data_IF_805802163549
#
_entry.id   IF_805802163549
#
_cell.length_a   1.000
_cell.length_b   1.000
_cell.length_c   1.000
_cell.angle_alpha   90.00
_cell.angle_beta   90.00
_cell.angle_gamma   90.00
#
_symmetry.space_group_name_H-M   'P 1'
#
loop_
_entity.id
_entity.type
_entity.pdbx_description
1 polymer ?
#
# COMPACT_ATOMS: atom_id res chain seq x y z
N UNK A 1 -8.76 12.49 -40.01
CA UNK A 1 -9.48 11.50 -38.78
C UNK A 1 -9.42 11.66 -37.55
N UNK A 2 -10.90 11.80 -36.90
CA UNK A 2 -11.67 12.35 -35.37
C UNK A 2 -10.76 11.75 -34.57
N UNK A 3 -9.67 11.60 -34.24
CA UNK A 3 -9.38 11.37 -32.85
C UNK A 3 -10.51 12.03 -31.38
N UNK A 4 -11.62 12.02 -31.22
CA UNK A 4 -12.47 13.11 -30.76
C UNK A 4 -13.32 12.12 -30.06
N UNK A 5 -14.49 11.77 -30.46
CA UNK A 5 -15.31 11.14 -29.43
C UNK A 5 -14.74 9.60 -28.70
N UNK A 6 -14.01 8.83 -28.73
CA UNK A 6 -13.51 7.63 -28.05
C UNK A 6 -12.91 7.88 -27.18
N UNK A 7 -11.76 9.00 -27.21
CA UNK A 7 -10.73 9.36 -26.10
C UNK A 7 -11.44 10.88 -24.75
N UNK A 8 -12.27 11.42 -25.51
CA UNK A 8 -13.92 11.55 -24.75
C UNK A 8 -14.50 10.59 -23.92
N UNK A 9 -14.92 9.73 -24.64
CA UNK A 9 -15.90 8.40 -24.10
C UNK A 9 -14.66 7.59 -22.96
N UNK A 10 -13.54 7.22 -23.33
CA UNK A 10 -12.66 6.62 -22.34
C UNK A 10 -12.30 7.51 -21.22
N UNK A 11 -12.22 8.88 -21.36
CA UNK A 11 -12.09 10.18 -20.27
C UNK A 11 -13.53 10.20 -19.42
N UNK A 12 -14.33 9.92 -19.88
CA UNK A 12 -15.73 9.80 -18.79
C UNK A 12 -16.01 8.34 -18.51
N UNK A 13 -15.49 7.63 -19.36
CA UNK A 13 -15.40 6.25 -18.63
C UNK A 13 -14.75 5.90 -17.22
N UNK A 14 -13.55 6.69 -17.59
CA UNK A 14 -12.43 6.47 -15.80
C UNK A 14 -12.90 7.56 -15.39
N UNK A 15 -13.37 8.56 -15.24
CA UNK A 15 -14.04 9.47 -14.35
C UNK A 15 -15.19 9.06 -13.57
N UNK A 16 -16.17 8.14 -14.57
CA UNK A 16 -17.31 6.98 -13.61
C UNK A 16 -16.26 6.04 -12.70
N UNK A 17 -15.82 5.23 -13.21
CA UNK A 17 -15.09 4.50 -12.63
C UNK A 17 -14.57 4.96 -10.98
N UNK A 18 -13.86 5.84 -11.20
CA UNK A 18 -13.08 7.14 -10.34
C UNK A 18 -14.17 7.40 -9.06
N UNK A 19 -15.36 8.35 -10.05
CA UNK A 19 -16.65 8.38 -9.20
C UNK A 19 -16.97 7.13 -7.94
N UNK A 20 -16.93 6.05 -8.50
CA UNK A 20 -17.69 4.59 -8.06
C UNK A 20 -16.57 4.14 -6.70
N UNK A 21 -15.60 4.49 -6.97
CA UNK A 21 -14.31 4.44 -6.50
C UNK A 21 -14.30 5.06 -5.19
N UNK A 22 -14.55 6.47 -4.94
CA UNK A 22 -14.82 7.69 -4.07
C UNK A 22 -16.21 7.16 -3.58
N UNK A 23 -17.43 7.14 -3.96
CA UNK A 23 -18.66 6.88 -3.07
C UNK A 23 -18.91 5.94 -2.11
N UNK A 24 -17.62 4.80 -2.04
CA UNK A 24 -17.98 3.77 -1.10
C UNK A 24 -16.51 3.59 -0.45
N UNK A 25 -15.33 4.68 -0.06
CA UNK A 25 -14.29 4.10 1.29
C UNK A 25 -13.03 3.54 0.00
N UNK A 26 -11.98 4.35 -0.43
CA UNK A 26 -11.11 4.01 -0.91
C UNK A 26 -9.95 2.37 -1.48
N UNK A 27 -9.16 2.46 -2.57
CA UNK A 27 -8.69 1.63 -2.57
C UNK A 27 -8.21 1.14 -1.41
N UNK A 28 -8.42 -0.80 -1.69
CA UNK A 28 -7.68 -1.63 -0.90
C UNK A 28 -6.59 -2.84 -1.33
N UNK A 29 -6.26 -3.44 -0.42
CA UNK A 29 -5.73 -4.60 -0.93
C UNK A 29 -6.38 -5.68 -1.15
N UNK A 30 -6.22 -6.78 -2.25
CA UNK A 30 -7.28 -7.46 -3.00
C UNK A 30 -6.53 -8.76 -2.63
N UNK A 31 -5.30 -9.00 -2.42
CA UNK A 31 -5.15 -10.29 -1.79
C UNK A 31 -3.29 -10.06 -1.75
N UNK A 32 -2.66 -10.82 -1.25
CA UNK A 32 -1.43 -11.46 -0.95
C UNK A 32 -0.22 -10.71 -1.17
N UNK A 33 -0.16 -9.25 -0.50
CA UNK A 33 0.40 -8.69 -0.26
C UNK A 33 0.68 -8.46 1.56
N UNK A 34 1.64 -8.97 2.03
CA UNK A 34 2.04 -9.09 3.17
C UNK A 34 3.49 -8.21 3.40
N UNK A 35 4.13 -7.47 4.70
CA UNK A 35 5.06 -7.50 4.67
C UNK A 35 5.73 -8.16 6.04
N UNK A 36 6.81 -8.91 5.97
CA UNK A 36 7.65 -9.49 6.34
C UNK A 36 9.07 -9.17 6.82
N UNK A 37 9.78 -9.76 7.84
CA UNK A 37 11.31 -9.36 7.99
C UNK A 37 11.86 -10.45 7.71
N UNK A 38 13.05 -10.36 6.68
CA UNK A 38 14.04 -11.70 6.61
C UNK A 38 15.08 -11.21 7.86
N UNK A 39 15.97 -10.23 7.77
CA UNK A 39 17.15 -10.51 8.51
C UNK A 39 17.63 -8.78 8.65
N UNK A 40 18.00 -8.52 9.67
CA UNK A 40 18.63 -7.48 10.13
C UNK A 40 17.85 -6.17 9.76
N UNK A 41 18.03 -5.31 8.66
CA UNK A 41 16.97 -3.89 8.45
C UNK A 41 16.37 -4.32 7.19
N UNK A 42 16.33 -5.28 6.77
CA UNK A 42 15.41 -5.56 5.30
C UNK A 42 14.03 -6.31 5.79
N UNK A 43 13.35 -5.83 5.15
CA UNK A 43 12.06 -6.26 4.58
C UNK A 43 11.81 -6.91 3.33
N UNK A 44 10.76 -7.89 3.68
CA UNK A 44 10.59 -8.91 2.79
C UNK A 44 9.19 -8.51 1.93
N UNK A 45 8.55 -8.21 1.18
CA UNK A 45 6.93 -8.34 0.44
C UNK A 45 6.37 -9.21 -0.50
N UNK A 46 5.50 -9.81 -0.06
CA UNK A 46 4.94 -10.84 -0.40
C UNK A 46 4.36 -10.40 -1.82
N UNK A 47 4.11 -11.61 -2.85
CA UNK A 47 3.96 -11.37 -3.83
C UNK A 47 2.13 -11.37 -4.02
N UNK A 48 1.26 -10.45 -4.65
CA UNK A 48 0.16 -10.32 -4.27
C UNK A 48 -0.72 -8.87 -5.04
N UNK A 49 -1.53 -8.66 -5.56
CA UNK A 49 -2.78 -8.34 -6.08
C UNK A 49 -3.38 -7.15 -5.51
N UNK A 50 -2.95 -5.45 -5.56
CA UNK A 50 -3.73 -4.48 -4.83
C UNK A 50 -4.82 -4.04 -5.61
N UNK A 51 -5.74 -3.44 -5.46
CA UNK A 51 -6.54 -2.37 -6.47
C UNK A 51 -5.88 -0.61 -5.81
N UNK A 52 -5.69 -0.27 -6.68
CA UNK A 52 -5.38 1.36 -7.01
C UNK A 52 -6.61 1.85 -7.63
N UNK A 53 -6.35 2.78 -8.15
CA UNK A 53 -7.24 4.00 -9.47
C UNK A 53 -7.48 2.72 -10.43
N UNK A 54 -6.19 1.64 -10.00
CA UNK A 54 -6.26 0.64 -11.25
C UNK A 54 -5.89 -0.74 -10.39
N UNK A 55 -5.82 -1.71 -11.49
CA UNK A 55 -5.49 -3.11 -10.28
C UNK A 55 -3.84 -2.77 -10.68
N UNK A 56 -2.83 -3.24 -9.73
CA UNK A 56 -1.85 -3.36 -9.40
C UNK A 56 -1.26 -4.89 -9.37
N UNK A 57 -0.86 -5.60 -9.46
CA UNK A 57 -0.10 -6.77 -9.74
C UNK A 57 1.52 -6.70 -9.50
N UNK A 58 1.80 -7.26 -7.49
CA UNK A 58 3.13 -6.95 -8.00
C UNK A 58 3.89 -8.38 -7.47
N UNK A 59 5.36 -8.79 -7.89
CA UNK A 59 6.35 -9.97 -7.63
C UNK A 59 6.42 -9.43 -6.59
N UNK A 60 6.81 -11.11 -5.45
CA UNK A 60 8.01 -10.49 -4.21
C UNK A 60 9.05 -9.62 -4.47
N UNK A 61 9.44 -8.62 -3.49
CA UNK A 61 10.28 -7.93 -3.52
C UNK A 61 11.15 -7.43 -1.85
N UNK A 62 12.22 -7.57 -1.99
CA UNK A 62 12.61 -7.21 -0.98
C UNK A 62 13.17 -5.79 -0.92
N UNK A 63 12.73 -5.52 0.03
CA UNK A 63 13.54 -3.54 0.37
C UNK A 63 14.72 -4.16 1.32
N UNK A 64 15.65 -3.95 0.45
CA UNK A 64 17.38 -4.02 0.96
C UNK A 64 17.15 -2.36 1.85
N UNK A 65 17.70 -2.45 2.88
CA UNK A 65 18.50 -1.61 4.13
C UNK A 65 17.06 -0.63 4.46
N UNK A 66 16.24 -1.09 5.15
CA UNK A 66 15.64 0.40 5.91
C UNK A 66 16.87 0.96 6.74
N UNK A 67 16.72 2.67 7.48
CA UNK A 67 17.67 3.24 8.13
C UNK A 67 16.89 2.48 9.61
N UNK A 68 17.79 2.70 10.33
CA UNK A 68 18.29 1.97 11.69
C UNK A 68 17.92 3.58 12.31
N UNK A 69 17.10 2.82 13.84
CA UNK A 69 16.96 3.70 15.23
C UNK A 69 15.97 4.86 14.47
N UNK A 70 14.59 3.93 13.81
CA UNK A 70 13.75 4.83 13.37
C UNK A 70 12.42 3.98 14.18
N UNK A 71 11.37 4.92 14.79
CA UNK A 71 9.84 4.74 15.93
C UNK A 71 8.99 4.00 14.46
N UNK A 72 9.17 5.20 13.56
CA UNK A 72 8.21 5.00 12.64
C UNK A 72 9.34 4.82 11.08
N UNK A 73 8.72 3.88 10.46
CA UNK A 73 9.05 3.94 8.82
C UNK A 73 7.87 3.48 8.00
N UNK A 74 7.14 4.20 7.03
CA UNK A 74 5.96 4.28 6.36
C UNK A 74 6.32 3.10 5.23
N UNK A 75 5.51 2.00 4.99
CA UNK A 75 5.77 1.60 3.95
C UNK A 75 4.50 1.77 2.68
N UNK A 76 4.58 1.97 1.56
CA UNK A 76 3.62 2.31 0.03
C UNK A 76 3.88 1.22 -0.54
N UNK A 77 3.10 1.55 -1.25
CA UNK A 77 3.06 0.86 -2.67
C UNK A 77 2.59 1.55 -3.62
N UNK A 78 3.81 2.02 -4.79
CA UNK A 78 3.05 3.36 -5.92
C UNK A 78 2.54 2.39 -6.87
N UNK A 79 1.91 3.22 -7.61
CA UNK A 79 0.89 2.38 -9.12
C UNK A 79 2.03 1.99 -9.73
N UNK A 80 3.22 2.39 -10.06
CA UNK A 80 4.21 1.39 -10.69
C UNK A 80 4.69 0.04 -10.33
N UNK A 81 3.93 0.04 -9.32
CA UNK A 81 4.40 -1.42 -8.28
C UNK A 81 5.88 -1.12 -7.23
N UNK A 82 6.08 -0.24 -7.46
CA UNK A 82 7.26 0.57 -6.49
C UNK A 82 6.90 0.01 -5.19
N UNK A 83 8.28 -0.33 -4.02
CA UNK A 83 7.65 0.07 -2.92
C UNK A 83 8.36 1.34 -2.69
N UNK A 84 7.78 2.25 -2.05
CA UNK A 84 8.51 3.59 -0.99
C UNK A 84 8.22 2.75 0.27
N UNK A 85 9.33 4.23 1.24
CA UNK A 85 9.53 3.71 2.40
C UNK A 85 9.43 5.71 2.67
N UNK A 86 8.53 6.15 4.18
CA UNK A 86 8.77 7.68 4.31
C UNK A 86 8.32 7.50 5.82
N UNK A 87 9.03 8.86 6.59
CA UNK A 87 9.34 8.75 7.92
C UNK A 87 8.05 9.64 8.76
N UNK A 88 7.34 10.44 7.37
CA UNK A 88 6.00 10.87 7.69
C UNK A 88 4.57 9.85 7.58
N UNK A 89 3.47 10.39 7.71
CA UNK A 89 2.32 9.21 7.29
C UNK A 89 1.75 10.29 6.01
N UNK A 90 2.89 11.18 5.42
CA UNK A 90 2.30 11.34 4.12
C UNK A 90 2.11 11.01 3.11
N UNK A 91 1.24 10.30 2.56
CA UNK A 91 1.19 9.73 1.11
C UNK A 91 1.85 10.35 -0.06
N UNK A 92 3.02 9.26 -0.37
CA UNK A 92 3.73 9.84 -1.05
C UNK A 92 2.65 10.15 -2.72
N UNK A 93 3.56 10.64 -3.58
CA UNK A 93 3.07 10.94 -4.86
C UNK A 93 1.47 11.50 -4.70
N UNK A 94 0.78 12.44 -4.71
CA UNK A 94 -0.24 13.67 -4.86
C UNK A 94 -1.36 12.42 -4.64
N UNK A 95 -1.27 11.58 -4.09
CA UNK A 95 -2.42 10.58 -3.34
C UNK A 95 -2.78 9.07 -4.38
N UNK A 96 -1.26 8.65 -5.12
CA UNK A 96 -2.05 7.40 -5.25
C UNK A 96 -0.84 6.58 -5.17
N UNK A 97 -1.04 6.42 -3.30
CA UNK A 97 -0.73 5.18 -3.33
C UNK A 97 -1.33 4.17 -2.06
N UNK A 98 -0.64 3.32 -1.77
CA UNK A 98 -1.26 2.08 -0.92
C UNK A 98 -0.41 1.93 0.38
N UNK A 99 -0.65 2.11 1.63
CA UNK A 99 -0.55 1.94 2.92
C UNK A 99 -0.47 0.83 2.85
N UNK A 100 1.01 0.21 3.43
CA UNK A 100 1.30 -1.41 3.62
C UNK A 100 1.25 -1.90 4.97
N UNK A 101 2.38 -1.15 5.82
CA UNK A 101 2.47 -1.22 6.96
C UNK A 101 3.19 0.00 7.66
N UNK A 102 3.34 -0.15 8.76
CA UNK A 102 4.48 0.61 9.43
C UNK A 102 5.03 -0.42 10.41
N UNK A 103 6.65 -0.14 10.00
CA UNK A 103 8.13 -0.29 10.66
C UNK A 103 8.49 0.34 11.30
N UNK A 104 8.83 -0.28 12.50
CA UNK A 104 10.22 0.37 13.70
C UNK A 104 11.52 -0.67 13.46
N UNK A 105 12.24 -0.07 13.55
CA UNK A 105 13.86 -0.40 13.82
C UNK A 105 14.63 0.14 14.63
N UNK A 106 15.30 -0.71 15.11
CA UNK A 106 16.58 -0.31 16.27
C UNK A 106 17.60 -1.78 16.43
N UNK A 107 18.75 -1.03 16.59
CA UNK A 107 19.82 -1.78 16.84
C UNK A 107 20.45 -2.61 15.87
N UNK A 108 20.09 -2.17 14.91
CA UNK A 108 20.25 -3.04 13.24
C UNK A 108 19.13 -4.13 13.07
N UNK A 109 18.47 -4.00 13.76
CA UNK A 109 17.45 -4.73 13.25
C UNK A 109 16.15 -4.31 12.80
N UNK A 110 14.97 -4.96 12.61
CA UNK A 110 13.19 -4.48 12.64
C UNK A 110 13.23 -5.05 13.82
N UNK A 111 12.18 -4.05 14.52
CA UNK A 111 11.80 -4.74 16.04
C UNK A 111 10.10 -4.87 15.90
N UNK A 112 9.27 -4.05 14.78
CA UNK A 112 8.46 -4.31 14.66
C UNK A 112 7.72 -3.80 13.68
N UNK A 113 6.39 -4.71 12.90
CA UNK A 113 5.66 -4.57 11.98
C UNK A 113 4.24 -4.17 12.59
N UNK A 114 3.70 -3.03 12.23
CA UNK A 114 2.49 -2.75 12.34
C UNK A 114 1.68 -2.48 11.48
N UNK A 115 0.51 -3.10 10.67
CA UNK A 115 -0.79 -3.48 9.89
C UNK A 115 -2.26 -1.89 10.42
N UNK A 116 -1.89 -1.76 11.22
CA UNK A 116 -3.02 -0.52 12.03
C UNK A 116 -3.37 0.18 10.34
N UNK A 117 -4.09 0.68 10.41
CA UNK A 117 -5.04 1.26 9.40
C UNK A 117 -4.58 0.68 7.84
N UNK A 118 -4.31 -0.59 7.39
CA UNK A 118 -4.21 -1.11 6.60
C UNK A 118 -5.94 -1.45 6.37
N UNK A 119 -6.32 -1.12 4.96
CA UNK A 119 -7.41 -1.95 4.59
C UNK A 119 -7.40 -3.47 3.28
N UNK A 120 -8.07 -3.85 3.85
CA UNK A 120 -8.06 -5.54 2.93
C UNK A 120 -9.37 -5.86 1.73
N UNK A 121 -9.78 -6.22 0.96
CA UNK A 121 -11.00 -6.64 0.43
C UNK A 121 -10.72 -8.56 0.68
N UNK A 122 -11.56 -8.82 1.36
CA UNK A 122 -11.75 -10.80 1.36
C UNK A 122 -13.07 -10.70 0.99
N UNK A 123 -13.21 -12.08 -0.05
CA UNK A 123 -14.70 -12.29 -0.10
C UNK A 123 -15.41 -10.78 -0.68
N UNK A 124 -15.06 -9.83 -1.52
CA UNK A 124 -15.71 -8.70 -1.72
C UNK A 124 -15.99 -7.85 -1.16
N UNK A 125 -15.82 -8.10 0.78
CA UNK A 125 -15.92 -7.46 1.70
C UNK A 125 -14.58 -6.40 1.85
N UNK A 126 -15.25 -5.18 2.66
CA UNK A 126 -13.49 -4.49 2.90
C UNK A 126 -13.48 -5.16 4.48
N UNK A 127 -12.04 -5.49 5.15
CA UNK A 127 -11.76 -5.32 6.53
C UNK A 127 -10.77 -4.20 6.82
N UNK A 128 -11.15 -3.50 7.96
CA UNK A 128 -10.40 -2.80 7.95
C UNK A 128 -9.34 -3.26 9.29
N UNK A 129 -7.76 -3.56 9.22
CA UNK A 129 -7.16 -4.11 10.63
C UNK A 129 -7.32 -2.49 11.00
N UNK A 130 -7.75 -2.37 12.18
CA UNK A 130 -7.43 -1.78 13.37
C UNK A 130 -6.58 -2.33 14.25
N UNK A 131 -5.40 -2.32 14.98
CA UNK A 131 -4.73 -2.53 15.79
C UNK A 131 -5.45 -2.39 17.15
N UNK A 132 -6.24 -2.87 17.87
CA UNK A 132 -6.59 -2.71 19.24
C UNK A 132 -6.29 -4.40 19.72
N UNK A 133 -5.07 -4.74 19.56
CA UNK A 133 -4.76 -5.58 20.68
C UNK A 133 -3.67 -5.97 20.78
N UNK A 134 -2.65 -5.10 21.57
CA UNK A 134 -1.99 -5.19 22.78
C UNK A 134 -0.89 -3.65 22.70
N UNK A 135 -0.87 -2.96 23.89
CA UNK A 135 -0.23 -1.97 23.61
C UNK A 135 1.64 -2.40 23.43
N UNK A 136 2.05 -1.30 22.96
CA UNK A 136 3.67 -1.02 22.39
C UNK A 136 4.53 -2.09 23.46
N UNK A 137 5.22 -3.33 23.49
CA UNK A 137 6.17 -2.96 24.26
C UNK A 137 7.56 -2.53 23.98
#
# INVERSE_FOLDING_TARGET
>A
MTAGASDAINGYLRLMTIAAEIGGNGPGIAEGIDVDHSSGLNIDVSPGTAMLSRIVQRAATTIHTLPDNKPAIYIWLLPDGAIYYGFTLTVPNDGDALFLATVATAAGAVNSIDYSGRVSIQDGLRYRRVADSGRPQ
#
